data_IF_822274911625
#
_entry.id   IF_822274911625
#
_cell.length_a   1.000
_cell.length_b   1.000
_cell.length_c   1.000
_cell.angle_alpha   90.00
_cell.angle_beta   90.00
_cell.angle_gamma   90.00
#
_symmetry.space_group_name_H-M   'P 1'
#
loop_
_entity.id
_entity.type
_entity.pdbx_description
1 polymer ?
#
# COMPACT_ATOMS: atom_id res chain seq x y z
N UNK A 1 -19.32 -34.68 59.11
CA UNK A 1 -18.67 -33.25 59.44
C UNK A 1 -17.82 -32.72 57.78
N UNK A 2 -18.88 -31.74 57.25
CA UNK A 2 -18.13 -30.56 55.99
C UNK A 2 -17.22 -31.51 55.13
N UNK A 3 -18.36 -31.83 54.23
CA UNK A 3 -18.02 -31.83 52.70
C UNK A 3 -18.93 -30.57 51.40
N UNK A 4 -18.32 -29.42 52.13
CA UNK A 4 -18.99 -28.20 51.93
C UNK A 4 -17.76 -27.02 51.88
N UNK A 5 -16.66 -26.87 51.18
CA UNK A 5 -15.80 -25.83 51.06
C UNK A 5 -14.34 -25.97 50.16
N UNK A 6 -15.14 -26.69 48.84
CA UNK A 6 -14.04 -26.67 47.72
C UNK A 6 -15.13 -26.25 45.79
N UNK A 7 -16.25 -25.58 46.50
CA UNK A 7 -16.88 -25.08 45.15
C UNK A 7 -16.67 -23.30 45.25
N UNK A 8 -15.69 -23.19 45.95
CA UNK A 8 -15.80 -20.80 45.79
C UNK A 8 -14.69 -20.77 45.33
N UNK A 9 -13.65 -21.71 44.58
CA UNK A 9 -12.26 -20.86 44.06
C UNK A 9 -11.85 -21.32 42.74
N UNK A 10 -13.19 -21.73 41.51
CA UNK A 10 -13.00 -21.84 40.00
C UNK A 10 -14.14 -20.40 39.55
N UNK A 11 -14.76 -19.41 40.13
CA UNK A 11 -15.60 -18.91 39.64
C UNK A 11 -14.96 -17.21 39.51
N UNK A 12 -13.50 -17.23 39.63
CA UNK A 12 -12.84 -16.01 39.40
C UNK A 12 -11.54 -15.86 38.44
N UNK A 13 -11.87 -16.88 37.81
CA UNK A 13 -10.52 -16.75 36.60
C UNK A 13 -11.58 -16.41 34.93
N UNK A 14 -11.74 -16.17 35.20
CA UNK A 14 -12.57 -15.61 33.12
C UNK A 14 -13.46 -14.48 33.26
N UNK A 15 -12.62 -13.91 33.81
CA UNK A 15 -13.06 -12.19 33.24
C UNK A 15 -11.94 -11.39 33.30
N UNK A 16 -10.39 -11.93 32.45
CA UNK A 16 -9.76 -11.08 32.83
C UNK A 16 -9.37 -10.84 30.82
N UNK A 17 -9.48 -11.51 30.39
CA UNK A 17 -9.25 -11.63 28.87
C UNK A 17 -9.89 -10.68 27.99
N UNK A 18 -10.57 -9.69 28.39
CA UNK A 18 -11.67 -9.22 27.27
C UNK A 18 -10.81 -7.64 26.63
N UNK A 19 -10.24 -6.89 28.06
CA UNK A 19 -10.03 -5.68 28.25
C UNK A 19 -8.77 -5.30 27.35
N UNK A 20 -7.95 -6.04 26.61
CA UNK A 20 -6.58 -5.42 25.96
C UNK A 20 -6.96 -5.31 24.46
N UNK A 21 -8.01 -5.71 23.91
CA UNK A 21 -8.16 -5.73 22.51
C UNK A 21 -8.20 -4.62 22.08
N UNK A 22 -8.69 -3.29 22.61
CA UNK A 22 -9.55 -1.65 21.86
C UNK A 22 -8.32 -0.52 21.30
N UNK A 23 -7.00 -0.68 21.28
CA UNK A 23 -6.50 0.07 21.19
C UNK A 23 -5.03 -0.16 20.47
N UNK A 24 -5.16 -1.69 19.51
CA UNK A 24 -4.24 -1.82 18.92
C UNK A 24 -4.35 -0.91 17.30
N UNK A 25 -3.03 -0.06 16.93
CA UNK A 25 -3.24 0.48 15.60
C UNK A 25 -3.40 -0.27 14.94
N UNK A 26 -4.16 0.16 13.78
CA UNK A 26 -4.30 -0.76 12.85
C UNK A 26 -3.61 0.09 11.35
N UNK A 27 -2.80 -0.72 10.61
CA UNK A 27 -1.48 -0.87 9.89
C UNK A 27 -2.02 -0.70 8.82
N UNK A 28 -1.96 0.68 8.15
CA UNK A 28 -1.88 0.38 6.81
C UNK A 28 -0.45 0.48 5.74
N UNK A 29 -0.98 -0.29 5.09
CA UNK A 29 0.69 0.04 3.89
C UNK A 29 0.83 -0.15 2.69
N UNK A 30 1.54 0.30 2.14
CA UNK A 30 1.80 0.34 0.45
C UNK A 30 3.26 0.01 0.37
N UNK A 31 3.41 -1.15 -1.06
CA UNK A 31 4.26 -1.83 -1.20
C UNK A 31 4.41 -1.97 -2.84
N UNK A 32 5.36 -1.43 -3.80
CA UNK A 32 5.49 -1.79 -4.93
C UNK A 32 6.39 -3.36 -4.93
N UNK A 33 5.69 -4.19 -5.92
CA UNK A 33 6.04 -5.53 -5.70
C UNK A 33 7.02 -5.75 -6.74
N UNK A 34 7.69 -4.91 -7.37
CA UNK A 34 8.62 -5.33 -8.35
C UNK A 34 8.43 -6.46 -9.50
N UNK A 35 7.17 -6.51 -10.39
CA UNK A 35 7.26 -7.21 -11.49
C UNK A 35 6.58 -8.38 -10.68
N UNK A 36 5.75 -9.14 -9.91
CA UNK A 36 5.11 -9.89 -9.48
C UNK A 36 4.33 -10.69 -10.63
N UNK A 37 4.91 -11.55 -11.58
CA UNK A 37 4.58 -12.26 -12.20
C UNK A 37 4.00 -13.76 -11.93
N UNK A 38 3.05 -14.36 -12.26
CA UNK A 38 2.81 -15.70 -12.24
C UNK A 38 3.67 -16.38 -13.03
N UNK A 39 4.07 -17.75 -12.78
CA UNK A 39 5.42 -18.99 -13.26
C UNK A 39 4.47 -19.30 -14.52
N UNK A 40 3.48 -19.15 -15.31
CA UNK A 40 2.83 -19.55 -16.12
C UNK A 40 2.62 -18.70 -17.68
N UNK A 41 2.61 -19.60 -18.66
CA UNK A 41 2.48 -18.81 -19.87
C UNK A 41 0.90 -18.73 -20.26
N UNK A 42 0.62 -17.47 -20.32
CA UNK A 42 -0.49 -16.96 -21.11
C UNK A 42 -0.68 -16.61 -22.68
N UNK A 43 -0.87 -17.38 -23.26
CA UNK A 43 -1.31 -17.23 -24.62
C UNK A 43 -1.99 -16.34 -25.56
N UNK A 44 -2.45 -15.93 -24.54
CA UNK A 44 -3.69 -14.27 -25.48
C UNK A 44 -2.47 -12.85 -24.84
N UNK A 45 -1.72 -13.23 -24.10
CA UNK A 45 -0.56 -11.79 -23.57
C UNK A 45 0.26 -11.77 -24.48
N UNK A 46 0.49 -10.36 -24.91
CA UNK A 46 2.20 -9.85 -26.16
C UNK A 46 3.15 -10.03 -25.17
N UNK A 47 2.79 -9.77 -24.09
CA UNK A 47 4.25 -9.29 -22.59
C UNK A 47 4.75 -11.23 -22.01
N UNK A 48 5.65 -11.35 -22.99
CA UNK A 48 6.26 -12.80 -21.93
C UNK A 48 7.65 -12.61 -21.71
N UNK A 49 8.13 -11.42 -21.26
CA UNK A 49 9.51 -10.93 -20.80
C UNK A 49 9.48 -12.26 -19.58
N UNK A 50 8.56 -12.72 -18.78
CA UNK A 50 8.17 -13.16 -17.17
C UNK A 50 7.65 -14.94 -17.56
N UNK A 51 8.20 -15.67 -18.16
CA UNK A 51 8.36 -17.00 -18.47
C UNK A 51 9.19 -17.78 -18.58
N UNK A 52 9.54 -18.90 -18.53
CA UNK A 52 10.39 -19.48 -18.35
C UNK A 52 11.34 -19.34 -19.71
N UNK A 53 11.10 -19.21 -20.96
CA UNK A 53 11.68 -19.18 -22.14
C UNK A 53 11.84 -17.37 -22.47
N UNK A 54 11.32 -16.80 -21.96
CA UNK A 54 11.18 -15.19 -22.02
C UNK A 54 12.66 -14.44 -21.58
N UNK A 55 12.82 -13.25 -21.82
CA UNK A 55 13.99 -12.70 -21.34
C UNK A 55 14.59 -12.33 -19.62
N UNK A 56 13.57 -13.28 -19.11
CA UNK A 56 14.11 -13.21 -17.64
C UNK A 56 14.01 -14.31 -16.80
N UNK A 57 13.88 -15.61 -17.51
CA UNK A 57 13.80 -16.58 -17.40
C UNK A 57 12.91 -17.41 -15.90
N UNK A 58 12.08 -16.44 -15.85
CA UNK A 58 10.82 -16.78 -14.92
C UNK A 58 10.43 -18.07 -14.21
N UNK A 59 10.76 -19.00 -13.91
CA UNK A 59 10.69 -20.10 -13.24
C UNK A 59 9.85 -20.13 -11.94
N UNK A 60 8.87 -21.50 -12.13
CA UNK A 60 8.19 -21.24 -10.93
C UNK A 60 9.20 -21.83 -9.32
N UNK A 61 10.30 -21.87 -9.76
CA UNK A 61 11.49 -21.62 -8.37
C UNK A 61 11.55 -20.10 -8.02
N UNK A 62 11.44 -19.42 -9.37
CA UNK A 62 11.94 -17.98 -9.05
C UNK A 62 10.80 -17.67 -8.53
N UNK A 63 9.84 -17.76 -8.96
CA UNK A 63 8.31 -17.37 -8.46
C UNK A 63 8.32 -18.01 -6.67
N UNK A 64 8.39 -18.88 -6.31
CA UNK A 64 8.04 -19.27 -5.50
C UNK A 64 9.07 -18.24 -3.98
N UNK A 65 10.54 -18.31 -4.65
CA UNK A 65 11.21 -17.49 -3.90
C UNK A 65 10.89 -16.26 -3.69
N UNK A 66 10.48 -15.48 -4.79
CA UNK A 66 9.87 -14.03 -4.58
C UNK A 66 8.83 -14.14 -3.48
N UNK A 67 7.73 -14.92 -3.89
CA UNK A 67 6.48 -15.00 -3.36
C UNK A 67 7.10 -14.95 -1.50
N UNK A 68 8.10 -16.14 -0.94
CA UNK A 68 8.45 -16.50 0.42
C UNK A 68 9.54 -15.46 0.80
N UNK A 69 9.88 -14.32 0.15
CA UNK A 69 10.33 -13.13 -0.05
C UNK A 69 9.30 -12.21 0.44
N UNK A 70 8.68 -12.05 -0.29
CA UNK A 70 7.93 -11.04 -0.54
C UNK A 70 6.36 -11.30 1.32
N UNK A 71 6.71 -12.10 1.90
CA UNK A 71 5.82 -12.82 2.62
C UNK A 71 6.73 -12.42 3.90
N UNK A 72 7.80 -13.55 3.84
CA UNK A 72 8.74 -12.93 4.87
C UNK A 72 8.84 -11.10 5.54
N UNK A 73 8.90 -10.29 4.23
CA UNK A 73 9.33 -8.49 4.57
C UNK A 73 7.51 -8.08 5.25
N UNK A 74 6.39 -8.86 4.75
CA UNK A 74 5.15 -8.38 4.82
C UNK A 74 4.70 -8.96 6.68
N UNK A 75 5.29 -9.71 6.90
CA UNK A 75 5.15 -10.57 8.09
C UNK A 75 6.68 -9.71 8.93
N UNK A 76 7.53 -9.28 8.67
CA UNK A 76 8.49 -8.43 9.33
C UNK A 76 7.73 -6.67 9.76
N UNK A 77 7.28 -6.36 8.55
CA UNK A 77 6.46 -4.71 8.70
C UNK A 77 5.13 -4.98 9.24
N UNK A 78 4.55 -6.28 9.34
CA UNK A 78 3.63 -6.36 10.18
C UNK A 78 4.06 -6.37 11.80
N UNK A 79 4.87 -6.91 12.44
CA UNK A 79 5.19 -7.28 13.26
C UNK A 79 3.88 -9.14 13.38
N UNK A 80 3.93 -9.49 12.60
CA UNK A 80 3.26 -10.47 13.04
C UNK A 80 2.05 -10.19 13.24
N UNK A 81 1.29 -9.56 12.74
CA UNK A 81 -0.40 -8.95 13.28
C UNK A 81 -1.22 -8.81 11.69
N UNK A 82 -2.31 -8.96 11.57
CA UNK A 82 -2.74 -8.50 10.46
C UNK A 82 -2.62 -6.89 10.11
N UNK A 83 -2.04 -6.51 9.07
CA UNK A 83 -2.44 -5.54 8.05
C UNK A 83 -3.85 -5.44 8.26
N UNK A 84 -4.17 -3.69 8.72
CA UNK A 84 -5.57 -3.45 7.96
C UNK A 84 -5.30 -3.67 6.89
N UNK A 85 -5.14 -2.37 5.79
CA UNK A 85 -5.15 -3.08 4.29
C UNK A 85 -3.36 -2.52 3.91
N UNK A 86 -3.37 -3.23 3.08
CA UNK A 86 -1.71 -3.23 2.06
C UNK A 86 -2.51 -3.24 0.68
N UNK A 87 -2.25 -1.58 -0.19
CA UNK A 87 -1.86 -1.07 -1.58
C UNK A 87 -0.72 -1.81 -2.01
N UNK A 88 -1.03 -2.43 -3.06
CA UNK A 88 0.16 -3.16 -3.85
C UNK A 88 -0.11 -2.30 -5.36
N UNK A 89 1.47 -2.67 -5.91
CA UNK A 89 1.36 -2.39 -7.20
C UNK A 89 2.18 -3.42 -7.99
N UNK A 90 2.21 -3.70 -9.53
CA UNK A 90 2.96 -4.72 -9.92
C UNK A 90 2.81 -5.81 -9.93
N UNK A 91 1.40 -6.14 -9.74
CA UNK A 91 0.72 -7.73 -9.39
C UNK A 91 0.22 -7.74 -11.18
N UNK A 92 0.34 -8.75 -10.86
CA UNK A 92 -0.27 -9.81 -12.38
C UNK A 92 -1.33 -10.27 -12.23
N UNK A 93 -2.21 -10.73 -11.33
CA UNK A 93 -2.92 -11.76 -11.54
C UNK A 93 -3.86 -12.13 -10.26
N UNK A 94 -4.82 -12.99 -10.18
CA UNK A 94 -5.42 -13.56 -8.39
C UNK A 94 -4.90 -14.53 -8.41
N UNK A 95 -4.06 -15.35 -9.11
CA UNK A 95 -3.03 -16.72 -8.46
C UNK A 95 -1.95 -16.29 -8.12
N UNK A 96 -1.34 -14.65 -8.24
CA UNK A 96 0.09 -14.09 -7.80
C UNK A 96 -0.50 -14.22 -5.74
N UNK A 97 -1.75 -13.10 -6.13
CA UNK A 97 -2.60 -12.93 -4.27
C UNK A 97 -3.03 -14.29 -3.88
N UNK A 98 -3.10 -14.90 -4.43
CA UNK A 98 -3.57 -16.41 -3.83
C UNK A 98 -2.77 -17.13 -3.31
N UNK A 99 -2.26 -17.09 -4.20
CA UNK A 99 -0.71 -17.82 -3.33
C UNK A 99 0.05 -17.11 -2.66
N UNK A 100 0.40 -16.12 -2.32
CA UNK A 100 0.61 -14.86 -1.11
C UNK A 100 0.08 -15.72 -0.07
N UNK A 101 -1.14 -15.05 -0.23
CA UNK A 101 -1.98 -14.57 1.16
C UNK A 101 -2.72 -16.19 1.53
N UNK A 102 -3.19 -17.03 0.35
CA UNK A 102 -3.63 -18.22 0.81
C UNK A 102 -2.51 -19.53 1.29
N UNK A 103 -1.50 -19.72 0.46
CA UNK A 103 -0.46 -20.77 0.70
C UNK A 103 0.51 -20.35 0.88
N UNK A 104 0.88 -19.17 2.16
CA UNK A 104 1.59 -18.83 3.22
C UNK A 104 0.90 -18.78 4.47
N UNK A 105 2.18 -18.62 5.69
CA UNK A 105 1.49 -18.51 6.86
C UNK A 105 0.42 -17.29 6.94
N UNK A 106 0.62 -16.47 6.34
CA UNK A 106 -0.27 -15.03 6.01
C UNK A 106 -1.49 -15.47 5.65
N UNK A 107 -2.11 -17.03 5.30
CA UNK A 107 -3.74 -17.33 5.02
C UNK A 107 -4.08 -17.08 6.97
N UNK A 108 -3.29 -17.06 7.66
CA UNK A 108 -4.23 -16.69 9.12
C UNK A 108 -4.61 -15.26 9.56
N UNK A 109 -4.52 -14.39 8.54
CA UNK A 109 -4.74 -13.11 9.04
C UNK A 109 -6.31 -12.70 7.88
N UNK A 110 -7.01 -13.75 7.36
CA UNK A 110 -8.29 -13.80 7.22
C UNK A 110 -8.29 -12.39 5.82
N UNK A 111 -7.29 -12.41 4.75
CA UNK A 111 -6.96 -11.40 4.08
C UNK A 111 -8.21 -11.52 2.73
N UNK A 112 -8.60 -10.71 2.30
CA UNK A 112 -9.01 -10.51 0.75
C UNK A 112 -8.20 -9.72 0.18
N UNK A 113 -9.10 -9.79 -1.17
CA UNK A 113 -8.14 -8.79 -1.96
C UNK A 113 -9.02 -8.28 -2.91
N UNK A 114 -9.05 -7.15 -3.80
CA UNK A 114 -9.38 -6.50 -5.21
C UNK A 114 -8.24 -6.44 -5.93
N UNK A 115 -8.30 -6.72 -6.93
CA UNK A 115 -7.59 -6.46 -8.05
C UNK A 115 -8.54 -6.42 -9.64
N UNK A 116 -8.27 -5.38 -10.22
CA UNK A 116 -9.06 -5.33 -11.38
C UNK A 116 -7.59 -5.34 -12.55
N UNK A 117 -8.19 -6.35 -13.81
CA UNK A 117 -7.38 -6.47 -14.96
C UNK A 117 -7.20 -5.07 -15.61
N UNK A 118 -6.18 -4.64 -16.18
CA UNK A 118 -6.21 -3.16 -16.62
C UNK A 118 -5.60 -3.05 -17.80
N UNK A 119 -5.15 -1.83 -18.60
CA UNK A 119 -4.74 -1.85 -20.16
C UNK A 119 -3.03 -1.80 -19.98
N UNK A 120 -2.41 -1.27 -18.92
CA UNK A 120 -0.81 -2.20 -18.86
C UNK A 120 -0.47 -3.35 -20.03
N UNK A 121 0.42 -2.70 -21.10
CA UNK A 121 0.65 -4.05 -21.80
C UNK A 121 1.35 -5.03 -21.12
N UNK A 122 2.36 -4.58 -20.01
CA UNK A 122 2.96 -6.09 -19.46
C UNK A 122 2.13 -6.79 -18.79
N UNK A 123 0.97 -5.99 -17.95
CA UNK A 123 -0.43 -6.99 -17.65
C UNK A 123 0.16 -7.11 -16.57
N UNK A 124 0.54 -5.89 -15.68
CA UNK A 124 0.12 -5.44 -14.05
C UNK A 124 -0.31 -4.30 -13.56
N UNK A 125 -0.93 -4.55 -12.52
CA UNK A 125 -2.04 -3.78 -11.58
C UNK A 125 -1.94 -3.50 -10.27
N UNK A 126 -2.24 -2.42 -10.23
CA UNK A 126 -2.30 -2.49 -8.88
C UNK A 126 -3.39 -3.09 -7.86
N UNK A 127 -3.30 -3.58 -6.53
CA UNK A 127 -3.94 -4.59 -5.55
C UNK A 127 -4.30 -4.24 -4.46
N UNK A 128 -5.62 -3.97 -3.70
CA UNK A 128 -5.24 -4.03 -2.41
C UNK A 128 -6.10 -5.47 -1.78
N UNK A 129 -5.42 -5.40 -0.75
CA UNK A 129 -5.58 -6.83 0.23
C UNK A 129 -5.75 -6.09 1.76
N UNK A 130 -6.90 -6.85 2.25
CA UNK A 130 -7.61 -5.90 3.54
C UNK A 130 -7.78 -7.27 4.49
N UNK A 131 -7.83 -7.10 5.69
CA UNK A 131 -8.20 -7.97 6.49
C UNK A 131 -9.70 -8.22 7.18
N UNK A 132 -10.40 -8.83 7.08
CA UNK A 132 -11.76 -8.73 7.41
C UNK A 132 -11.74 -8.49 8.66
N UNK A 133 -10.40 -8.87 9.51
CA UNK A 133 -10.83 -8.51 11.01
C UNK A 133 -10.88 -6.92 11.41
N UNK A 134 -10.37 -6.30 10.61
CA UNK A 134 -10.45 -5.03 10.71
C UNK A 134 -11.71 -4.19 9.35
N UNK A 135 -12.07 -4.55 8.78
CA UNK A 135 -12.80 -3.79 7.57
C UNK A 135 -13.74 -4.85 6.56
N UNK A 136 -14.36 -3.94 6.35
CA UNK A 136 -15.52 -4.87 5.31
C UNK A 136 -15.39 -4.19 4.32
N UNK A 137 -15.34 -4.73 2.89
CA UNK A 137 -15.57 -3.79 1.46
C UNK A 137 -17.16 -3.53 1.84
N UNK A 138 -17.58 -2.24 0.77
CA UNK A 138 -18.67 -1.58 0.94
C UNK A 138 -18.77 -1.57 -0.68
N UNK A 139 -17.86 -0.99 -1.72
CA UNK A 139 -17.92 -1.15 -3.08
C UNK A 139 -16.00 -1.08 -3.31
N UNK A 140 -16.07 -1.43 -5.08
CA UNK A 140 -14.47 -0.90 -5.36
C UNK A 140 -14.89 -0.64 -6.90
N UNK A 141 -14.07 0.01 -7.53
CA UNK A 141 -14.44 0.34 -8.82
C UNK A 141 -12.23 0.71 -9.09
N UNK A 142 -12.36 0.27 -10.29
CA UNK A 142 -11.48 1.56 -10.92
C UNK A 142 -11.56 3.13 -11.93
N UNK A 143 -10.56 3.72 -11.64
CA UNK A 143 -10.58 5.34 -12.77
C UNK A 143 -9.89 4.92 -14.01
N UNK A 144 -10.24 5.04 -15.00
CA UNK A 144 -9.09 4.96 -15.91
C UNK A 144 -8.11 6.08 -16.13
N UNK A 145 -6.81 5.65 -16.72
CA UNK A 145 -6.14 6.64 -17.25
C UNK A 145 -6.28 7.40 -18.44
N UNK A 146 -6.47 8.62 -18.45
CA UNK A 146 -6.56 9.14 -19.60
C UNK A 146 -5.99 10.36 -20.05
N UNK A 147 -5.11 10.31 -20.68
CA UNK A 147 -4.42 11.72 -21.22
C UNK A 147 -4.48 12.03 -22.40
N UNK A 148 -5.33 13.77 -22.77
CA UNK A 148 -6.48 14.20 -23.84
C UNK A 148 -5.00 14.29 -24.96
N UNK A 149 -3.85 14.70 -24.45
CA UNK A 149 -2.73 14.92 -25.08
C UNK A 149 -2.39 13.51 -25.81
N UNK A 150 -2.17 12.36 -25.43
CA UNK A 150 -1.67 11.32 -26.06
C UNK A 150 -3.17 9.99 -25.24
N UNK A 151 -3.79 10.06 -26.06
CA UNK A 151 -4.90 9.21 -26.38
C UNK A 151 -4.45 7.31 -26.61
N UNK A 152 -3.48 7.23 -27.14
CA UNK A 152 -2.83 5.98 -27.61
C UNK A 152 -2.18 5.46 -26.62
N UNK A 153 -1.19 6.48 -25.47
CA UNK A 153 -0.78 5.69 -24.13
C UNK A 153 -1.41 5.29 -23.15
N UNK A 154 -1.46 4.06 -22.83
CA UNK A 154 -2.10 3.15 -21.74
C UNK A 154 -1.01 3.07 -20.72
N UNK A 155 -1.78 3.64 -19.19
CA UNK A 155 -1.03 3.34 -18.19
C UNK A 155 -1.97 2.54 -17.29
N UNK A 156 -1.41 2.58 -16.15
CA UNK A 156 -2.26 1.52 -15.03
C UNK A 156 -3.61 2.55 -14.41
N UNK A 157 -4.83 1.63 -14.59
CA UNK A 157 -5.86 2.71 -14.00
C UNK A 157 -5.47 2.79 -12.57
N UNK A 158 -6.27 3.95 -12.03
CA UNK A 158 -6.36 3.86 -10.48
C UNK A 158 -7.51 3.01 -9.73
N UNK A 159 -6.93 2.39 -8.58
CA UNK A 159 -8.09 1.52 -8.17
C UNK A 159 -8.14 2.10 -6.51
N UNK A 160 -9.92 1.88 -6.41
CA UNK A 160 -10.33 2.47 -5.22
C UNK A 160 -11.50 1.47 -4.74
N UNK A 161 -11.23 1.56 -3.40
CA UNK A 161 -12.14 0.39 -2.37
C UNK A 161 -12.84 1.66 -1.46
N UNK A 162 -13.95 1.35 -0.73
CA UNK A 162 -14.43 1.87 -0.15
C UNK A 162 -15.02 1.14 1.28
N UNK A 163 -14.20 1.15 2.39
CA UNK A 163 -14.24 0.19 3.63
C UNK A 163 -14.79 0.84 4.70
N UNK A 164 -15.99 0.03 5.14
CA UNK A 164 -16.06 0.11 6.62
C UNK A 164 -15.06 -1.03 7.99
N UNK A 165 -15.51 0.08 9.17
CA UNK A 165 -15.16 -1.21 9.57
C UNK A 165 -16.05 -2.30 10.47
N UNK A 166 -15.33 -3.69 10.47
CA UNK A 166 -15.78 -4.51 10.86
C UNK A 166 -16.52 -4.73 11.90
N UNK A 167 -16.43 -4.22 13.03
CA UNK A 167 -17.62 -3.85 14.29
C UNK A 167 -17.76 -2.48 14.22
N UNK A 168 -18.81 -2.61 13.57
CA UNK A 168 -19.88 -1.44 13.44
C UNK A 168 -20.59 -1.06 14.57
N UNK A 169 -20.26 -1.87 15.91
CA UNK A 169 -21.04 -1.83 16.90
C UNK A 169 -19.69 -0.77 18.09
N UNK A 170 -18.38 -0.98 17.32
CA UNK A 170 -17.63 0.25 17.88
C UNK A 170 -17.67 1.48 17.34
N UNK A 171 -17.89 2.74 17.94
CA UNK A 171 -17.14 4.03 17.62
C UNK A 171 -16.30 3.96 16.58
N UNK A 172 -15.28 3.28 17.47
CA UNK A 172 -13.82 3.25 16.67
C UNK A 172 -13.85 3.18 14.89
N UNK A 173 -14.84 2.32 15.22
CA UNK A 173 -15.09 1.79 13.52
C UNK A 173 -15.94 2.24 12.59
N UNK A 174 -17.27 2.95 13.51
CA UNK A 174 -18.02 3.89 12.37
C UNK A 174 -17.42 4.32 11.26
N UNK A 175 -16.48 4.83 11.20
CA UNK A 175 -16.54 5.42 9.88
C UNK A 175 -16.12 4.87 8.38
N UNK A 176 -16.42 5.54 7.26
CA UNK A 176 -15.96 5.01 5.97
C UNK A 176 -14.62 5.35 5.94
N UNK A 177 -14.04 4.44 4.99
CA UNK A 177 -12.50 4.97 5.03
C UNK A 177 -12.40 4.68 3.30
N UNK A 178 -12.07 5.64 2.32
CA UNK A 178 -12.11 5.66 1.16
C UNK A 178 -10.42 5.11 0.70
N UNK A 179 -10.08 4.65 -0.14
CA UNK A 179 -8.87 4.16 -0.04
C UNK A 179 -8.32 4.10 -1.84
N UNK A 180 -7.20 4.67 -2.38
CA UNK A 180 -6.80 4.62 -3.81
C UNK A 180 -5.73 4.29 -3.70
N UNK A 181 -5.23 3.48 -4.42
CA UNK A 181 -4.17 2.71 -4.84
C UNK A 181 -3.18 3.43 -6.24
N UNK A 182 -2.20 3.60 -5.92
CA UNK A 182 -1.39 4.40 -7.32
C UNK A 182 -0.62 3.70 -7.79
N UNK A 183 -0.72 3.56 -9.14
CA UNK A 183 1.12 3.08 -9.65
C UNK A 183 1.28 4.26 -11.16
N UNK A 184 1.70 5.43 -11.04
CA UNK A 184 1.59 6.15 -11.93
C UNK A 184 2.38 5.84 -13.07
N UNK A 185 2.99 6.74 -14.09
CA UNK A 185 3.95 6.52 -15.31
C UNK A 185 4.91 6.23 -14.92
N UNK A 186 5.96 5.84 -15.34
CA UNK A 186 7.52 5.13 -14.70
C UNK A 186 8.31 6.92 -15.53
N UNK A 187 9.31 7.34 -14.65
CA UNK A 187 10.48 8.02 -15.69
C UNK A 187 11.15 7.27 -16.70
N UNK A 188 10.78 6.10 -17.12
CA UNK A 188 11.62 5.37 -18.09
C UNK A 188 12.05 5.81 -19.28
N UNK A 189 11.36 6.76 -19.54
CA UNK A 189 11.40 7.12 -21.14
C UNK A 189 11.71 9.02 -20.88
N UNK A 190 12.39 9.24 -19.63
CA UNK A 190 12.75 10.26 -19.14
C UNK A 190 12.08 11.38 -18.54
N UNK A 191 12.33 11.66 -17.60
CA UNK A 191 11.71 12.60 -15.89
C UNK A 191 10.66 13.88 -16.72
N UNK A 192 11.55 14.29 -17.24
CA UNK A 192 10.87 16.15 -18.62
C UNK A 192 9.39 15.36 -19.38
N UNK A 193 9.89 13.88 -19.99
CA UNK A 193 8.85 13.61 -21.23
C UNK A 193 7.82 13.05 -20.36
N UNK A 194 8.03 13.05 -19.50
CA UNK A 194 7.15 11.94 -18.34
C UNK A 194 6.24 12.42 -17.83
N UNK A 195 6.53 13.61 -17.40
CA UNK A 195 5.86 14.34 -16.27
C UNK A 195 4.30 15.03 -16.83
N UNK A 196 4.27 15.15 -17.75
CA UNK A 196 2.97 15.18 -18.11
C UNK A 196 2.00 14.37 -17.89
N UNK A 197 2.10 13.35 -18.28
CA UNK A 197 1.60 11.57 -18.18
C UNK A 197 1.75 11.56 -16.26
N UNK A 198 2.44 11.93 -15.58
CA UNK A 198 1.82 11.95 -14.05
C UNK A 198 0.90 12.80 -13.66
N UNK A 199 1.18 14.24 -14.84
CA UNK A 199 0.60 15.13 -13.95
C UNK A 199 -1.24 14.59 -14.31
N UNK A 200 -1.30 13.71 -15.44
CA UNK A 200 -2.67 13.59 -15.65
C UNK A 200 -3.57 12.79 -14.70
N UNK A 201 -2.52 11.62 -14.07
CA UNK A 201 -2.70 10.40 -12.71
C UNK A 201 -3.02 11.33 -11.60
N UNK A 202 -1.81 12.52 -11.20
CA UNK A 202 -2.62 13.40 -10.73
C UNK A 202 -3.67 14.19 -10.61
N UNK A 203 -3.94 14.74 -11.35
CA UNK A 203 -5.58 15.43 -12.10
C UNK A 203 -6.49 14.12 -12.01
N UNK A 204 -6.44 13.14 -12.32
CA UNK A 204 -6.91 12.58 -11.88
C UNK A 204 -8.20 11.77 -10.69
N UNK A 205 -6.91 11.40 -10.11
CA UNK A 205 -6.87 11.02 -8.48
C UNK A 205 -7.39 12.13 -7.65
N UNK A 206 -7.00 13.77 -7.85
CA UNK A 206 -7.56 14.78 -7.20
C UNK A 206 -8.66 15.11 -7.75
N UNK A 207 -9.48 15.20 -8.50
CA UNK A 207 -10.87 15.28 -9.48
C UNK A 207 -12.05 14.23 -8.46
N UNK A 208 -11.20 13.02 -8.15
CA UNK A 208 -12.03 11.84 -7.61
C UNK A 208 -11.97 12.04 -5.98
N UNK A 209 -11.28 12.41 -6.06
CA UNK A 209 -11.16 13.03 -4.36
C UNK A 209 -12.00 14.07 -4.03
N UNK A 210 -11.96 15.32 -4.86
CA UNK A 210 -12.62 15.97 -4.62
C UNK A 210 -14.21 16.03 -5.08
N UNK A 211 -14.57 15.11 -5.72
CA UNK A 211 -15.78 14.70 -6.05
C UNK A 211 -16.11 13.87 -5.01
N UNK A 212 -15.47 13.27 -3.82
CA UNK A 212 -16.52 12.09 -2.82
C UNK A 212 -16.27 13.27 -1.70
N UNK A 213 -15.58 14.21 -1.62
CA UNK A 213 -15.67 15.95 -0.60
C UNK A 213 -16.66 16.26 -1.05
N UNK A 214 -17.28 16.85 -2.40
CA UNK A 214 -18.34 17.79 -2.24
C UNK A 214 -19.59 16.77 -2.18
N UNK A 215 -19.70 15.65 -2.22
CA UNK A 215 -20.46 14.49 -2.40
C UNK A 215 -21.12 13.93 -0.67
N UNK A 216 -20.23 14.30 0.23
CA UNK A 216 -20.04 14.38 1.53
C UNK A 216 -22.01 15.28 1.95
N UNK A 217 -22.45 14.74 3.22
CA UNK A 217 -23.56 15.51 4.06
C UNK A 217 -22.47 16.35 4.54
N UNK A 218 -23.69 17.13 4.22
CA UNK A 218 -22.91 18.48 5.47
C UNK A 218 -22.43 18.47 6.54
N UNK A 219 -21.62 19.02 7.30
CA UNK A 219 -20.35 18.61 8.25
C UNK A 219 -20.15 17.22 8.36
N UNK A 220 -20.25 16.46 7.25
CA UNK A 220 -19.08 15.07 7.55
C UNK A 220 -17.88 15.35 6.40
N UNK A 221 -16.88 15.00 6.83
CA UNK A 221 -15.44 15.30 6.44
C UNK A 221 -15.17 13.54 6.11
N UNK A 222 -14.80 13.10 4.75
CA UNK A 222 -14.31 11.96 4.14
C UNK A 222 -13.00 11.44 4.24
N UNK A 223 -12.82 10.57 4.88
CA UNK A 223 -11.54 9.79 5.43
C UNK A 223 -11.23 9.01 4.04
N UNK A 224 -10.35 9.73 3.71
CA UNK A 224 -9.27 9.27 2.35
C UNK A 224 -7.61 8.82 2.37
N UNK A 225 -7.26 8.43 2.08
CA UNK A 225 -6.08 7.52 2.06
C UNK A 225 -5.89 7.17 0.55
N UNK A 226 -4.99 8.38 -0.23
CA UNK A 226 -4.23 7.77 -1.67
C UNK A 226 -2.76 7.50 -1.26
N UNK A 227 -2.65 6.30 -1.61
CA UNK A 227 -1.27 5.29 -1.52
C UNK A 227 -0.70 4.94 -2.82
N UNK A 228 0.57 4.83 -2.68
CA UNK A 228 1.35 4.40 -4.40
C UNK A 228 2.62 4.65 -4.36
N UNK A 229 2.86 4.12 -5.68
CA UNK A 229 4.07 4.46 -6.73
C UNK A 229 3.53 5.39 -7.56
N UNK A 230 4.13 7.16 -6.94
CA UNK A 230 3.80 8.28 -7.96
C UNK A 230 4.75 8.54 -9.02
N UNK A 231 5.77 7.34 -8.79
CA UNK A 231 6.93 7.99 -9.60
C UNK A 231 7.69 9.28 -9.67
N UNK A 232 7.50 10.27 -8.53
CA UNK A 232 7.34 11.50 -8.26
C UNK A 232 7.82 11.46 -6.87
N UNK A 233 9.12 12.30 -6.78
CA UNK A 233 9.15 12.83 -5.43
C UNK A 233 7.78 13.78 -4.57
N UNK A 234 7.69 13.70 -3.31
CA UNK A 234 6.77 15.09 -2.78
C UNK A 234 6.52 16.12 -3.45
N UNK A 235 7.84 16.69 -4.27
CA UNK A 235 8.23 17.89 -4.01
C UNK A 235 8.21 18.32 -5.98
N UNK A 236 7.72 17.57 -6.78
CA UNK A 236 7.91 17.29 -8.24
C UNK A 236 6.18 17.86 -8.57
N UNK A 237 5.94 18.20 -9.66
CA UNK A 237 4.69 19.01 -9.85
C UNK A 237 3.52 18.17 -9.88
N UNK A 238 3.64 16.95 -10.09
CA UNK A 238 2.55 16.27 -10.61
C UNK A 238 1.60 16.14 -8.73
N UNK A 239 2.40 15.81 -7.97
CA UNK A 239 2.20 15.88 -6.27
C UNK A 239 2.24 17.10 -5.49
N UNK A 240 2.91 17.93 -5.92
CA UNK A 240 2.93 19.07 -5.40
C UNK A 240 1.91 20.22 -6.20
N UNK A 241 2.02 20.75 -7.39
CA UNK A 241 0.91 21.14 -7.69
C UNK A 241 -0.18 20.67 -8.09
N UNK A 242 -0.15 19.52 -8.95
CA UNK A 242 -1.39 19.45 -9.81
C UNK A 242 -2.29 18.72 -8.34
N UNK A 243 -1.74 17.45 -7.66
CA UNK A 243 -2.43 16.73 -6.64
C UNK A 243 -2.48 17.61 -5.35
N UNK A 244 -1.63 18.73 -4.96
CA UNK A 244 -1.64 19.69 -3.86
C UNK A 244 -1.35 18.59 -3.04
N UNK A 245 -0.84 18.09 -2.85
CA UNK A 245 -0.15 17.43 -1.46
C UNK A 245 1.19 17.60 -0.68
N UNK A 246 0.64 18.41 0.55
CA UNK A 246 1.35 19.27 1.15
C UNK A 246 2.29 18.40 2.44
N UNK A 247 3.63 18.61 3.16
CA UNK A 247 4.13 18.03 4.21
C UNK A 247 3.31 18.70 5.39
N UNK A 248 2.97 18.16 6.54
CA UNK A 248 1.73 18.83 7.41
C UNK A 248 2.55 20.66 7.92
N UNK A 249 3.67 20.57 7.32
CA UNK A 249 3.97 21.78 8.20
C UNK A 249 4.03 22.69 7.07
N UNK A 250 3.62 22.15 6.04
CA UNK A 250 3.24 23.55 4.80
C UNK A 250 1.96 23.02 4.00
N UNK A 251 1.06 23.35 5.00
CA UNK A 251 -0.35 22.96 4.44
C UNK A 251 -1.27 24.22 4.24
N UNK A 252 -1.62 24.46 3.29
CA UNK A 252 -2.61 25.18 2.82
C UNK A 252 -3.96 24.99 2.64
N UNK A 253 -5.10 25.77 2.67
CA UNK A 253 -6.03 25.51 2.41
C UNK A 253 -6.64 24.98 1.06
N UNK A 254 -7.64 24.21 0.84
CA UNK A 254 -7.50 22.88 0.15
C UNK A 254 -6.61 22.35 -0.62
N UNK A 255 -5.43 21.47 0.30
CA UNK A 255 -4.12 21.14 0.27
C UNK A 255 -4.71 19.51 0.67
N UNK A 256 -3.89 18.15 -0.37
CA UNK A 256 -3.93 17.35 1.09
C UNK A 256 -2.67 17.06 1.64
N UNK A 257 -2.81 16.36 2.68
CA UNK A 257 -1.64 15.85 3.75
C UNK A 257 -0.83 14.83 3.65
N UNK A 258 0.27 15.39 2.38
CA UNK A 258 1.28 13.68 2.30
C UNK A 258 2.09 13.45 3.53
N UNK A 259 2.08 12.48 4.43
CA UNK A 259 3.05 11.97 5.25
C UNK A 259 4.09 11.93 4.92
N UNK A 260 4.72 11.44 3.98
CA UNK A 260 6.11 11.49 2.76
C UNK A 260 6.35 12.32 2.79
N UNK A 261 6.12 13.91 2.94
CA UNK A 261 5.99 15.17 2.09
C UNK A 261 7.59 15.58 2.28
N UNK A 262 8.43 14.87 3.87
CA UNK A 262 9.72 15.65 3.71
C UNK A 262 10.17 14.13 4.62
N UNK A 263 11.58 13.42 4.48
CA UNK A 263 12.07 12.52 4.94
C UNK A 263 12.45 12.97 6.60
N UNK A 264 11.09 13.03 7.32
CA UNK A 264 11.32 13.85 8.49
C UNK A 264 11.30 12.46 9.44
N UNK A 265 11.66 11.53 10.20
CA UNK A 265 11.21 10.48 11.03
C UNK A 265 10.85 9.37 10.23
N UNK A 266 10.89 9.32 9.02
CA UNK A 266 10.19 8.06 7.89
C UNK A 266 11.33 6.79 8.37
N UNK A 267 12.16 6.56 8.96
CA UNK A 267 13.10 5.61 9.54
C UNK A 267 14.14 5.34 8.49
N UNK A 268 13.71 5.54 7.12
CA UNK A 268 14.57 5.19 5.85
C UNK A 268 14.91 6.25 5.17
N UNK A 269 16.28 6.33 4.25
CA UNK A 269 16.65 7.66 3.05
C UNK A 269 15.75 7.98 2.23
N UNK A 270 14.92 6.60 1.73
CA UNK A 270 14.07 6.75 0.48
C UNK A 270 13.70 5.37 0.17
N UNK A 271 12.55 5.09 -0.82
CA UNK A 271 11.79 3.91 -1.23
C UNK A 271 12.56 3.36 -2.08
N UNK A 272 13.12 4.04 -2.87
CA UNK A 272 13.67 3.93 -4.04
C UNK A 272 15.14 4.69 -4.17
N UNK A 273 16.21 4.02 -4.80
CA UNK A 273 17.34 4.52 -5.14
C UNK A 273 17.96 4.05 -6.67
N UNK A 274 18.16 5.49 -6.55
CA UNK A 274 18.71 5.46 -8.69
C UNK A 274 20.34 6.12 -8.08
N UNK A 275 20.91 5.43 -8.96
CA UNK A 275 22.60 5.54 -8.02
C UNK A 275 23.34 6.04 -7.04
N UNK A 276 23.21 7.49 -6.60
CA UNK A 276 23.52 7.83 -5.07
C UNK A 276 22.77 7.89 -4.37
N UNK A 277 21.52 8.55 -5.01
CA UNK A 277 20.12 9.31 -4.49
C UNK A 277 18.92 8.18 -4.09
N UNK A 278 18.77 8.64 -3.00
CA UNK A 278 17.67 8.09 -2.14
C UNK A 278 16.34 8.91 -2.68
N UNK A 279 15.29 8.09 -2.87
CA UNK A 279 14.20 8.86 -3.49
C UNK A 279 12.71 8.35 -3.17
N UNK A 280 11.97 9.40 -2.69
CA UNK A 280 10.60 8.72 -2.17
C UNK A 280 9.02 9.32 -3.16
N UNK A 281 9.52 8.03 -3.77
CA UNK A 281 8.33 7.62 -5.10
C UNK A 281 6.77 7.17 -4.33
N UNK A 282 7.15 5.97 -3.53
CA UNK A 282 6.09 5.61 -2.39
C UNK A 282 5.82 6.82 -1.60
N UNK A 283 4.26 6.83 -1.39
CA UNK A 283 3.65 7.61 -0.60
C UNK A 283 2.40 7.39 -0.01
N UNK A 284 2.20 8.37 1.13
CA UNK A 284 0.60 8.06 1.52
C UNK A 284 0.37 9.11 1.81
N UNK A 285 -0.84 9.80 1.12
CA UNK A 285 -1.18 11.17 1.30
C UNK A 285 -3.06 11.24 1.76
N UNK A 286 -3.03 12.18 2.93
CA UNK A 286 -3.84 11.96 3.39
C UNK A 286 -5.34 13.80 3.25
N UNK A 287 -6.86 13.05 3.38
CA UNK A 287 -7.57 14.23 3.64
C UNK A 287 -7.50 14.54 5.56
N UNK A 288 -7.53 16.17 5.32
CA UNK A 288 -7.23 16.62 6.36
C UNK A 288 -8.28 15.72 7.79
N UNK A 289 -9.23 15.00 7.44
CA UNK A 289 -10.09 14.24 8.17
C UNK A 289 -9.52 13.32 8.55
N UNK A 290 -8.36 12.64 7.86
CA UNK A 290 -7.74 11.65 8.76
C UNK A 290 -6.66 11.95 9.84
N UNK A 291 -6.78 13.12 9.68
CA UNK A 291 -5.85 13.30 10.73
C UNK A 291 -6.56 14.20 11.74
N UNK A 292 -7.62 13.92 11.96
CA UNK A 292 -8.54 14.44 13.15
C UNK A 292 -9.33 13.37 14.20
N UNK A 293 -8.84 13.97 15.52
CA UNK A 293 -8.80 12.75 16.18
C UNK A 293 -10.05 12.67 16.92
N UNK A 294 -10.65 13.21 16.77
CA UNK A 294 -12.49 13.50 17.49
C UNK A 294 -13.04 12.49 17.45
N UNK A 295 -13.23 12.29 16.27
CA UNK A 295 -14.23 10.64 15.81
C UNK A 295 -13.35 9.99 15.42
N UNK A 296 -13.73 8.47 15.66
CA UNK A 296 -13.17 7.40 14.39
C UNK A 296 -11.76 7.07 14.42
N UNK A 297 -11.41 6.64 13.63
CA UNK A 297 -10.26 6.17 13.09
C UNK A 297 -9.34 6.94 12.63
N UNK A 298 -8.58 7.33 13.34
CA UNK A 298 -7.75 8.94 12.73
C UNK A 298 -5.69 8.21 13.01
N UNK A 299 -5.28 9.44 11.78
CA UNK A 299 -3.75 8.88 12.08
C UNK A 299 -3.13 8.99 13.39
N UNK A 300 -2.23 8.02 13.72
CA UNK A 300 -1.05 8.19 15.02
C UNK A 300 0.08 8.68 14.51
N UNK A 301 0.03 10.01 15.48
CA UNK A 301 0.98 11.00 15.12
C UNK A 301 2.44 10.56 15.00
N UNK A 302 3.40 10.37 14.24
CA UNK A 302 4.50 10.42 14.15
C UNK A 302 4.99 8.54 13.41
N UNK A 303 3.85 8.00 13.04
CA UNK A 303 3.77 6.63 12.82
C UNK A 303 4.24 6.33 11.18
N UNK A 304 4.43 7.13 10.47
CA UNK A 304 4.64 7.22 9.00
C UNK A 304 6.18 6.67 9.17
N UNK A 305 6.23 5.52 8.32
CA UNK A 305 7.75 5.00 8.12
C UNK A 305 7.65 4.23 6.51
N UNK A 306 9.11 4.24 6.44
CA UNK A 306 9.96 3.86 5.70
C UNK A 306 10.09 2.05 5.92
N UNK A 307 9.20 1.33 5.64
CA UNK A 307 10.18 0.16 6.54
C UNK A 307 11.23 -0.52 5.60
N UNK A 308 12.37 -0.66 6.03
CA UNK A 308 13.46 -1.81 6.24
C UNK A 308 13.23 -2.37 6.68
N UNK A 309 14.82 -3.42 6.75
CA UNK A 309 15.17 -4.55 7.05
C UNK A 309 16.80 -5.39 6.71
N UNK A 310 17.47 -5.71 7.16
CA UNK A 310 18.76 -6.01 6.95
C UNK A 310 18.70 -6.63 5.41
N UNK A 311 17.60 -8.00 5.77
CA UNK A 311 17.98 -8.98 4.63
C UNK A 311 16.93 -8.32 3.29
N UNK A 312 16.37 -6.90 3.22
CA UNK A 312 16.02 -6.16 2.15
C UNK A 312 16.70 -5.66 1.52
N UNK A 313 17.80 -5.28 2.17
CA UNK A 313 19.34 -4.38 2.06
C UNK A 313 20.65 -5.24 1.44
N UNK A 314 20.98 -4.75 0.41
CA UNK A 314 22.51 -5.57 0.02
C UNK A 314 23.85 -4.15 0.31
N UNK A 315 25.07 -4.29 0.41
CA UNK A 315 26.04 -3.15 0.37
C UNK A 315 26.44 -2.70 -1.32
N UNK A 316 26.40 -1.94 -1.30
CA UNK A 316 26.54 -0.62 -2.68
C UNK A 316 28.08 -0.87 -3.27
N UNK A 317 28.59 -1.75 -4.04
CA UNK A 317 30.04 -1.54 -4.06
C UNK A 317 30.07 -0.22 -5.04
N UNK A 318 29.15 0.06 -5.85
CA UNK A 318 29.19 0.98 -6.90
C UNK A 318 29.46 1.96 -6.25
N UNK A 319 27.99 2.75 -5.69
CA UNK A 319 27.56 3.74 -5.61
C UNK A 319 27.48 4.21 -3.90
N UNK A 320 28.03 3.05 -3.04
CA UNK A 320 28.17 3.03 -1.47
C UNK A 320 27.34 2.90 -1.11
N UNK A 321 27.36 2.88 0.65
CA UNK A 321 26.16 2.41 1.13
C UNK A 321 25.56 1.77 0.91
N UNK A 322 23.96 1.81 1.52
CA UNK A 322 22.86 0.33 1.16
C UNK A 322 22.29 0.76 -0.26
N UNK A 323 21.74 -0.77 -0.63
CA UNK A 323 21.12 -0.26 -2.07
C UNK A 323 20.01 -1.60 -1.58
N UNK A 324 19.06 -1.58 -2.47
CA UNK A 324 17.89 -2.38 -2.35
C UNK A 324 18.62 -3.88 -3.23
N UNK A 325 18.29 -5.12 -2.01
CA UNK A 325 18.23 -6.15 -2.91
C UNK A 325 16.88 -6.84 -3.86
N UNK A 326 16.83 -6.56 -4.61
CA UNK A 326 15.78 -6.43 -5.73
C UNK A 326 15.67 -8.05 -6.53
N UNK A 327 15.05 -8.17 -7.08
CA UNK A 327 14.77 -9.46 -7.69
C UNK A 327 15.31 -9.39 -9.17
N UNK A 328 15.82 -8.24 -9.53
CA UNK A 328 16.33 -8.61 -11.47
C UNK A 328 17.17 -7.04 -11.02
N UNK A 329 17.70 -6.57 -12.03
CA UNK A 329 19.04 -5.58 -12.50
C UNK A 329 18.90 -5.81 -14.06
N UNK A 330 18.08 -5.44 -14.46
CA UNK A 330 18.35 -5.49 -16.08
C UNK A 330 17.69 -7.12 -15.93
N UNK A 331 18.16 -8.07 -17.35
CA UNK A 331 18.08 -9.80 -17.23
C UNK A 331 18.73 -10.36 -16.30
N UNK A 332 19.25 -9.90 -15.31
CA UNK A 332 19.66 -10.39 -14.22
C UNK A 332 18.78 -11.14 -13.43
N UNK A 333 19.41 -12.24 -12.62
CA UNK A 333 18.31 -12.13 -11.63
C UNK A 333 19.24 -12.83 -10.53
N UNK A 334 18.49 -11.99 -9.29
CA UNK A 334 19.17 -12.14 -7.59
C UNK A 334 18.68 -12.58 -7.14
N UNK A 335 16.88 -12.46 -6.95
CA UNK A 335 16.62 -13.26 -6.11
C UNK A 335 16.49 -13.03 -5.12
N UNK A 336 16.18 -11.50 -4.29
CA UNK A 336 16.04 -10.47 -3.64
C UNK A 336 14.45 -10.11 -3.54
N UNK A 337 14.21 -9.07 -2.79
CA UNK A 337 12.64 -8.87 -2.48
C UNK A 337 11.94 -7.79 -3.57
N UNK A 338 12.59 -6.58 -3.51
CA UNK A 338 11.62 -5.58 -4.47
C UNK A 338 12.86 -4.49 -4.71
N UNK A 339 12.85 -3.44 -5.87
CA UNK A 339 13.20 -2.77 -6.57
C UNK A 339 12.50 -1.20 -5.05
N UNK A 340 11.84 -1.55 -4.29
CA UNK A 340 10.97 -0.40 -3.36
C UNK A 340 10.93 -1.11 -2.35
N UNK A 341 10.83 -0.02 -1.24
CA UNK A 341 10.66 -0.09 0.46
C UNK A 341 9.46 0.27 0.46
N UNK A 342 8.87 -0.77 1.29
CA UNK A 342 7.07 -0.94 1.64
C UNK A 342 7.22 0.85 2.51
N UNK A 343 5.82 1.38 2.84
CA UNK A 343 5.91 2.35 3.16
C UNK A 343 4.33 2.12 4.06
N UNK A 344 4.63 2.77 5.64
CA UNK A 344 2.97 2.48 6.25
C UNK A 344 2.79 3.90 7.10
N UNK A 345 1.78 3.71 7.42
CA UNK A 345 0.96 4.81 8.99
C UNK A 345 0.36 3.52 9.46
N UNK A 346 0.04 3.90 10.95
CA UNK A 346 -0.94 3.17 11.82
C UNK A 346 -2.10 4.45 12.35
N UNK A 347 -3.37 3.78 12.30
CA UNK A 347 -4.51 4.28 12.28
C UNK A 347 -4.98 3.90 13.84
N UNK A 348 -5.35 4.45 14.43
CA UNK A 348 -5.82 4.57 16.04
C UNK A 348 -7.45 4.67 15.86
N UNK A 349 -8.04 4.29 16.74
CA UNK A 349 -9.40 4.47 17.09
C UNK A 349 -9.29 5.42 18.33
N UNK A 350 -10.06 6.13 18.70
CA UNK A 350 -10.82 7.33 20.04
C UNK A 350 -10.88 6.01 21.36
N UNK A 351 -9.77 6.30 22.61
CA UNK A 351 -10.10 5.92 23.68
C UNK A 351 -11.90 5.98 24.17
N UNK A 352 -12.46 5.00 24.47
CA UNK A 352 -14.07 5.67 25.29
C UNK A 352 -13.73 5.69 26.06
#
# INVERSE_FOLDING_TARGET
MNKTLVLLCFACFVITNTVFAQNEPVRIAFWNMENFFDPFVDSTKTYNAFTEDGMQHWTKTRFYRKRNNMYKAILAMSENRPLGILGMCEVENEYVLSSLFEQTPLKKHNYRWILYEGPDNRGIDPAIVYSLDHFQLVESMVFPYYNPEDTAYHSRDILYAKFIGADASSVAYADTLHVFVNHWPSRYSGELETVGSRSCSAAILRAKVDSIVVAAPEGYQPKVIMMGDLNDCPTDPSVYDVLRARHPSELEEGCFINLFGKNDGLGFEGTLKHQTDWQIFDQIIVTPAVMDDREGLHYKEGSARIFHADFMLEDDETYHGKKLFRTYIGPRYFGGFSDHLPVYIDLIGNEE
#
